data_IF_529541086937
#
_entry.id   IF_529541086937
#
_cell.length_a   1.000
_cell.length_b   1.000
_cell.length_c   1.000
_cell.angle_alpha   90.00
_cell.angle_beta   90.00
_cell.angle_gamma   90.00
#
_symmetry.space_group_name_H-M   'P 1'
#
loop_
_entity.id
_entity.type
_entity.pdbx_description
1 polymer ?
#
# COMPACT_ATOMS: atom_id res chain seq x y z
N UNK A 1 -113.29 10.17 2.84
CA UNK A 1 -111.60 10.94 2.52
C UNK A 1 -110.51 10.23 2.38
N UNK A 2 -110.55 8.51 2.49
CA UNK A 2 -109.50 7.99 2.30
C UNK A 2 -109.18 7.32 0.95
N UNK A 3 -110.15 7.13 0.03
CA UNK A 3 -110.13 6.90 -1.22
C UNK A 3 -109.03 8.24 -2.01
N UNK A 4 -109.79 9.52 -1.82
CA UNK A 4 -108.84 10.37 -2.57
C UNK A 4 -107.29 10.65 -1.88
N UNK A 5 -107.33 10.72 -0.79
CA UNK A 5 -105.94 10.39 -0.51
C UNK A 5 -104.55 9.93 -1.04
N UNK A 6 -105.10 8.25 -1.35
CA UNK A 6 -104.62 7.38 -1.73
C UNK A 6 -103.96 7.52 -3.27
N UNK A 7 -105.09 8.09 -3.79
CA UNK A 7 -105.02 8.41 -5.51
C UNK A 7 -103.91 9.83 -5.75
N UNK A 8 -104.12 10.27 -5.09
CA UNK A 8 -102.86 11.80 -4.81
C UNK A 8 -101.75 11.20 -4.71
N UNK A 9 -101.43 10.37 -3.34
CA UNK A 9 -99.65 9.74 -3.17
C UNK A 9 -99.70 9.01 -4.01
N UNK A 10 -100.06 7.98 -4.84
CA UNK A 10 -100.44 7.54 -6.18
C UNK A 10 -99.51 8.03 -7.34
N UNK A 11 -100.33 9.08 -7.71
CA UNK A 11 -99.97 10.21 -8.54
C UNK A 11 -98.73 10.91 -8.26
N UNK A 12 -99.06 11.45 -6.31
CA UNK A 12 -96.91 12.41 -6.64
C UNK A 12 -96.50 10.94 -6.58
N UNK A 13 -96.19 9.55 -6.01
CA UNK A 13 -95.19 8.82 -6.51
C UNK A 13 -94.83 8.92 -7.77
N UNK A 14 -95.49 8.69 -9.00
CA UNK A 14 -95.17 8.52 -10.14
C UNK A 14 -94.99 9.47 -10.80
N UNK A 15 -95.13 10.60 -10.32
CA UNK A 15 -94.31 12.13 -10.92
C UNK A 15 -93.00 11.69 -10.43
N UNK A 16 -92.30 11.55 -9.33
CA UNK A 16 -91.41 11.50 -8.90
C UNK A 16 -90.54 10.35 -9.39
N UNK A 17 -91.21 9.39 -9.80
CA UNK A 17 -90.33 7.81 -10.77
C UNK A 17 -89.92 8.52 -11.69
N UNK A 18 -90.70 9.27 -12.46
CA UNK A 18 -90.69 9.59 -13.98
C UNK A 18 -89.59 10.87 -13.58
N UNK A 19 -89.56 11.83 -12.63
CA UNK A 19 -88.51 12.55 -12.21
C UNK A 19 -86.95 11.78 -12.26
N UNK A 20 -87.11 11.04 -11.09
CA UNK A 20 -86.37 10.48 -11.05
C UNK A 20 -85.67 9.86 -12.19
N UNK A 21 -86.28 9.05 -13.28
CA UNK A 21 -85.99 8.13 -14.19
C UNK A 21 -85.35 8.95 -15.34
N UNK A 22 -85.59 10.18 -15.62
CA UNK A 22 -85.26 11.13 -16.69
C UNK A 22 -83.30 11.60 -15.86
N UNK A 23 -83.77 12.29 -14.71
CA UNK A 23 -82.20 12.50 -14.33
C UNK A 23 -81.27 11.74 -14.34
N UNK A 24 -81.48 9.86 -14.00
CA UNK A 24 -81.02 9.01 -14.29
C UNK A 24 -80.51 8.74 -15.87
N UNK A 25 -80.97 8.98 -16.59
CA UNK A 25 -81.00 8.79 -18.43
C UNK A 25 -80.42 9.93 -18.70
N UNK A 26 -80.53 11.11 -18.25
CA UNK A 26 -78.96 12.01 -18.40
C UNK A 26 -77.70 12.10 -18.10
N UNK A 27 -77.81 11.95 -16.36
CA UNK A 27 -76.26 11.14 -15.75
C UNK A 27 -76.07 10.23 -16.55
N UNK A 28 -76.70 9.15 -16.90
CA UNK A 28 -75.22 8.28 -18.05
C UNK A 28 -75.29 8.38 -19.14
N UNK A 29 -76.06 9.56 -19.40
CA UNK A 29 -75.66 9.82 -21.28
C UNK A 29 -74.13 11.01 -21.02
N UNK A 30 -74.33 11.84 -20.10
CA UNK A 30 -73.27 12.35 -20.08
C UNK A 30 -71.90 11.50 -19.16
N UNK A 31 -72.72 10.44 -18.44
CA UNK A 31 -71.00 9.49 -18.12
C UNK A 31 -70.54 8.82 -19.61
N UNK A 32 -71.56 8.34 -20.34
CA UNK A 32 -71.25 8.29 -21.55
C UNK A 32 -70.04 8.65 -22.36
N UNK A 33 -70.26 9.91 -22.59
CA UNK A 33 -69.93 10.57 -23.12
C UNK A 33 -68.09 11.25 -22.64
N UNK A 34 -68.44 11.60 -21.14
CA UNK A 34 -67.60 12.20 -20.34
C UNK A 34 -66.63 10.73 -20.32
N UNK A 35 -66.71 9.89 -20.09
CA UNK A 35 -66.16 8.79 -19.48
C UNK A 35 -64.85 8.35 -21.09
N UNK A 36 -65.09 7.93 -22.49
CA UNK A 36 -64.13 8.35 -22.90
C UNK A 36 -63.68 9.58 -23.29
N UNK A 37 -63.84 10.76 -23.30
CA UNK A 37 -63.06 11.41 -23.33
C UNK A 37 -61.75 12.06 -22.02
N UNK A 38 -62.55 11.21 -21.58
CA UNK A 38 -61.51 11.35 -19.85
C UNK A 38 -60.21 10.03 -20.35
N UNK A 39 -61.29 9.03 -20.61
CA UNK A 39 -59.43 7.65 -20.84
C UNK A 39 -58.89 8.15 -22.47
N UNK A 40 -59.39 8.90 -22.90
CA UNK A 40 -58.50 9.43 -24.39
C UNK A 40 -57.47 10.62 -23.91
N UNK A 41 -57.79 11.31 -23.00
CA UNK A 41 -57.14 12.81 -22.41
C UNK A 41 -55.85 12.38 -21.74
N UNK A 42 -56.48 11.01 -21.13
CA UNK A 42 -55.39 10.62 -19.63
C UNK A 42 -54.14 9.75 -20.77
N UNK A 43 -55.15 9.03 -21.87
CA UNK A 43 -54.03 8.02 -22.45
C UNK A 43 -53.12 9.02 -23.22
N UNK A 44 -53.91 10.43 -23.79
CA UNK A 44 -53.09 10.96 -24.45
C UNK A 44 -51.79 12.07 -23.45
N UNK A 45 -51.92 12.31 -22.11
CA UNK A 45 -50.94 12.70 -21.27
C UNK A 45 -50.01 11.73 -20.63
N UNK A 46 -50.54 10.24 -20.39
CA UNK A 46 -49.20 9.22 -20.57
C UNK A 46 -48.60 9.05 -21.98
N UNK A 47 -49.03 9.34 -23.38
CA UNK A 47 -47.88 8.93 -24.15
C UNK A 47 -47.18 10.45 -24.35
N UNK A 48 -47.79 11.82 -23.72
CA UNK A 48 -46.60 12.53 -23.88
C UNK A 48 -45.83 12.82 -22.74
N UNK A 49 -46.16 12.00 -22.01
CA UNK A 49 -45.26 11.71 -20.87
C UNK A 49 -44.26 10.83 -21.03
N UNK A 50 -44.39 9.59 -21.73
CA UNK A 50 -43.39 8.77 -22.27
C UNK A 50 -42.86 9.47 -23.01
N UNK A 51 -43.12 9.95 -24.35
CA UNK A 51 -42.66 10.61 -25.33
C UNK A 51 -41.33 11.84 -24.98
N UNK A 52 -41.98 12.60 -23.63
CA UNK A 52 -40.93 13.54 -22.94
C UNK A 52 -39.69 12.61 -22.14
N UNK A 53 -40.30 11.60 -21.44
CA UNK A 53 -39.29 10.74 -21.24
C UNK A 53 -38.14 10.61 -22.24
N UNK A 54 -38.47 9.58 -22.99
CA UNK A 54 -37.68 9.26 -23.89
C UNK A 54 -36.90 10.05 -24.81
N UNK A 55 -37.72 11.70 -25.17
CA UNK A 55 -36.51 12.30 -25.92
C UNK A 55 -35.69 12.59 -24.39
N UNK A 56 -35.79 12.82 -23.12
CA UNK A 56 -35.04 13.10 -22.01
C UNK A 56 -34.17 12.15 -22.09
N UNK A 57 -34.45 11.07 -22.08
CA UNK A 57 -33.45 10.15 -21.67
C UNK A 57 -32.33 9.65 -23.18
N UNK A 58 -33.04 10.11 -24.15
CA UNK A 58 -32.28 10.07 -25.66
C UNK A 58 -31.31 11.31 -25.68
N UNK A 59 -31.70 12.45 -25.35
CA UNK A 59 -31.07 13.79 -25.21
C UNK A 59 -29.82 13.72 -23.89
N UNK A 60 -29.91 12.67 -22.62
CA UNK A 60 -29.03 12.60 -21.96
C UNK A 60 -27.92 11.40 -22.41
N UNK A 61 -28.41 10.60 -23.19
CA UNK A 61 -27.49 9.68 -23.81
C UNK A 61 -26.48 10.26 -24.96
N UNK A 62 -27.19 10.80 -25.71
CA UNK A 62 -26.54 12.20 -26.57
C UNK A 62 -25.95 12.94 -26.37
N UNK A 63 -26.05 13.88 -24.59
CA UNK A 63 -24.89 15.24 -24.43
C UNK A 63 -24.08 14.43 -23.40
N UNK A 64 -24.28 12.87 -22.60
CA UNK A 64 -23.44 12.69 -21.93
C UNK A 64 -23.76 13.20 -20.14
N UNK A 65 -25.41 13.71 -20.36
CA UNK A 65 -25.73 14.32 -19.17
C UNK A 65 -26.37 13.29 -18.11
N UNK A 66 -25.57 12.67 -17.61
CA UNK A 66 -25.90 11.85 -16.22
C UNK A 66 -26.15 12.87 -15.50
N UNK A 67 -27.32 12.86 -14.98
CA UNK A 67 -28.35 13.65 -13.69
C UNK A 67 -27.87 13.54 -12.59
N UNK A 68 -26.14 13.23 -12.34
CA UNK A 68 -25.24 13.47 -11.34
C UNK A 68 -24.82 14.51 -11.06
N UNK A 69 -24.77 15.69 -10.49
CA UNK A 69 -23.36 16.30 -10.47
C UNK A 69 -21.93 15.54 -10.93
N UNK A 70 -21.19 16.28 -11.59
CA UNK A 70 -19.43 15.94 -11.82
C UNK A 70 -18.92 15.64 -10.33
N UNK A 71 -19.21 14.38 -9.54
CA UNK A 71 -18.75 14.25 -7.93
C UNK A 71 -18.13 13.43 -8.59
N UNK A 72 -17.40 12.93 -7.52
CA UNK A 72 -16.23 11.67 -7.31
C UNK A 72 -17.33 10.30 -7.67
N UNK A 73 -18.72 10.39 -7.23
CA UNK A 73 -19.81 9.19 -7.19
C UNK A 73 -19.63 8.81 -8.55
N UNK A 74 -20.16 9.43 -9.85
CA UNK A 74 -20.23 9.10 -11.15
C UNK A 74 -18.51 8.66 -11.78
N UNK A 75 -17.40 9.02 -11.28
CA UNK A 75 -16.21 8.52 -11.83
C UNK A 75 -15.65 7.30 -10.75
N UNK A 76 -16.18 6.75 -9.90
CA UNK A 76 -15.40 5.71 -8.89
C UNK A 76 -15.55 4.33 -9.30
N UNK A 77 -16.54 4.16 -10.29
CA UNK A 77 -16.50 2.84 -11.31
C UNK A 77 -15.81 2.85 -12.43
N UNK A 78 -15.47 4.30 -12.96
CA UNK A 78 -14.56 4.40 -14.08
C UNK A 78 -12.73 4.26 -13.69
N UNK A 79 -12.69 4.58 -12.18
CA UNK A 79 -11.56 4.98 -11.67
C UNK A 79 -11.44 3.57 -10.99
N UNK A 80 -12.60 2.45 -10.75
CA UNK A 80 -12.01 1.12 -10.63
C UNK A 80 -11.58 0.43 -11.87
N UNK A 81 -12.22 0.51 -12.99
CA UNK A 81 -11.95 -0.34 -13.90
C UNK A 81 -10.39 0.28 -14.32
N UNK A 82 -10.02 1.56 -14.28
CA UNK A 82 -8.55 2.30 -15.08
C UNK A 82 -7.64 1.54 -14.27
N UNK A 83 -7.60 1.01 -13.38
CA UNK A 83 -6.26 0.06 -12.16
C UNK A 83 -6.21 -1.40 -12.80
N UNK A 84 -7.15 -1.55 -13.47
CA UNK A 84 -6.63 -2.53 -14.28
C UNK A 84 -5.86 -2.50 -15.52
N UNK A 85 -6.04 -1.58 -16.49
CA UNK A 85 -5.82 -1.43 -17.94
C UNK A 85 -3.88 -0.57 -17.62
N UNK A 86 -3.84 0.50 -16.86
CA UNK A 86 -2.62 0.51 -16.28
C UNK A 86 -1.72 -0.38 -16.52
N UNK A 87 -0.48 -0.70 -16.84
CA UNK A 87 0.04 -1.14 -16.12
C UNK A 87 1.23 -0.67 -14.70
N UNK A 88 1.25 -1.39 -14.29
CA UNK A 88 2.04 -1.05 -13.27
C UNK A 88 3.29 -2.41 -12.61
N UNK A 89 4.29 -1.41 -12.06
CA UNK A 89 5.80 -2.00 -11.47
C UNK A 89 4.66 -3.23 -10.20
N UNK A 90 6.02 -4.51 -9.79
CA UNK A 90 5.69 -5.06 -8.96
C UNK A 90 6.00 -4.23 -7.55
N UNK A 91 5.18 -4.80 -6.62
CA UNK A 91 5.15 -3.57 -5.28
C UNK A 91 4.69 -4.43 -3.87
N UNK A 92 5.86 -5.68 -3.95
CA UNK A 92 5.41 -7.17 -3.36
C UNK A 92 5.79 -6.54 -1.50
N UNK A 93 6.60 -5.21 -1.28
CA UNK A 93 7.21 -5.11 0.21
C UNK A 93 5.69 -4.80 0.54
N UNK A 94 5.24 -3.61 0.31
CA UNK A 94 3.83 -3.19 1.01
C UNK A 94 2.88 -4.42 1.52
N UNK A 95 2.59 -5.23 1.02
CA UNK A 95 1.69 -6.33 1.22
C UNK A 95 2.39 -6.88 2.55
N UNK A 96 4.17 -7.06 2.01
CA UNK A 96 5.01 -7.96 3.45
C UNK A 96 5.09 -7.31 4.21
N UNK A 97 4.98 -5.99 4.90
CA UNK A 97 4.98 -5.63 6.45
C UNK A 97 3.94 -5.62 7.02
N UNK A 98 4.18 -5.03 8.45
CA UNK A 98 2.72 -4.77 9.17
C UNK A 98 2.19 -3.28 9.17
N UNK A 99 1.16 -3.47 8.45
CA UNK A 99 0.34 -2.09 8.76
C UNK A 99 -0.12 -1.58 9.79
N UNK A 100 0.06 -0.19 10.21
CA UNK A 100 -0.94 -0.22 11.59
C UNK A 100 -1.30 1.62 10.78
N UNK A 101 -2.59 0.97 11.20
CA UNK A 101 -3.79 2.02 10.53
C UNK A 101 -4.21 3.13 11.96
N UNK A 102 -4.07 2.84 12.85
CA UNK A 102 -3.99 3.62 14.27
C UNK A 102 -3.11 4.66 14.35
N UNK A 103 -2.23 5.09 13.40
CA UNK A 103 -1.80 6.57 13.24
C UNK A 103 -2.67 7.35 13.10
N UNK A 104 -4.17 7.31 13.40
CA UNK A 104 -4.73 8.92 13.04
C UNK A 104 -4.87 10.12 13.50
N UNK A 105 -3.96 10.59 14.80
CA UNK A 105 -3.67 11.26 15.01
C UNK A 105 -2.10 12.03 15.43
N UNK A 106 -1.30 11.08 14.27
CA UNK A 106 0.12 11.81 14.68
C UNK A 106 0.06 13.04 13.46
N UNK A 107 0.74 14.35 13.93
CA UNK A 107 0.67 14.92 12.66
C UNK A 107 2.10 14.80 11.68
N UNK A 108 2.50 15.07 10.53
CA UNK A 108 3.40 15.05 9.52
C UNK A 108 4.84 15.41 10.36
N UNK A 109 5.84 14.54 10.64
CA UNK A 109 6.90 14.77 11.30
C UNK A 109 6.84 14.45 12.74
N UNK A 110 5.78 14.09 13.34
CA UNK A 110 5.55 13.21 14.52
C UNK A 110 6.14 12.25 14.74
N UNK A 111 6.44 11.82 15.83
CA UNK A 111 7.40 10.37 16.14
C UNK A 111 6.07 10.00 16.90
N UNK A 112 5.59 8.60 16.97
CA UNK A 112 4.95 7.68 17.16
C UNK A 112 5.60 6.47 17.86
N UNK A 113 5.99 6.47 19.24
CA UNK A 113 7.08 5.81 19.89
C UNK A 113 6.19 4.31 20.30
N UNK A 114 6.61 3.59 19.74
CA UNK A 114 6.48 2.09 20.35
C UNK A 114 7.20 1.54 21.48
N UNK A 115 6.78 1.24 22.83
CA UNK A 115 8.04 0.92 23.71
C UNK A 115 8.52 -0.45 23.26
N UNK A 116 9.47 -0.54 23.43
CA UNK A 116 10.26 -1.53 22.65
C UNK A 116 11.49 -2.24 23.91
N UNK A 117 10.66 -3.21 24.66
CA UNK A 117 12.14 -4.23 26.00
C UNK A 117 12.90 -4.34 25.35
N UNK A 118 14.07 -3.80 25.85
CA UNK A 118 15.70 -4.59 25.22
C UNK A 118 15.12 -6.47 26.26
N UNK A 119 16.16 -7.40 25.34
CA UNK A 119 16.71 -8.24 25.82
C UNK A 119 17.44 -8.30 27.51
N UNK A 120 16.58 -8.85 28.64
CA UNK A 120 17.01 -8.66 29.67
C UNK A 120 18.07 -9.72 29.87
N UNK A 121 19.00 -9.01 30.55
CA UNK A 121 20.13 -9.87 31.49
C UNK A 121 20.07 -10.58 32.29
N UNK A 122 20.55 -11.91 32.34
CA UNK A 122 20.69 -12.86 33.45
C UNK A 122 21.92 -12.53 34.39
N UNK A 123 21.44 -12.42 35.38
CA UNK A 123 22.24 -12.50 36.71
C UNK A 123 22.53 -13.95 37.83
N UNK A 124 23.95 -14.35 38.10
CA UNK A 124 23.87 -15.07 38.86
C UNK A 124 22.75 -14.59 40.43
N UNK A 125 21.93 -15.82 41.00
CA UNK A 125 21.71 -15.71 42.60
C UNK A 125 23.14 -16.12 43.21
N UNK A 126 23.11 -14.52 44.10
CA UNK A 126 24.25 -14.46 44.98
C UNK A 126 23.47 -14.50 46.71
N UNK A 127 23.42 -15.38 47.53
CA UNK A 127 22.87 -15.22 48.61
C UNK A 127 22.94 -14.15 49.49
N UNK A 128 21.88 -12.82 50.00
CA UNK A 128 22.35 -11.54 50.57
C UNK A 128 21.25 -11.15 51.32
N UNK A 129 21.27 -10.68 52.47
CA UNK A 129 19.90 -10.46 53.35
C UNK A 129 19.00 -9.71 52.42
N UNK A 130 19.23 -9.01 51.48
CA UNK A 130 18.51 -7.77 50.73
C UNK A 130 18.42 -8.53 49.54
N UNK A 131 17.46 -8.35 48.85
CA UNK A 131 17.22 -8.47 47.12
C UNK A 131 18.40 -7.46 46.63
N UNK A 132 19.55 -7.67 45.33
CA UNK A 132 20.30 -6.99 44.95
C UNK A 132 19.27 -5.82 44.03
N UNK A 133 19.53 -4.52 44.28
CA UNK A 133 19.39 -3.57 43.28
C UNK A 133 19.39 -3.58 41.62
N UNK A 134 18.86 -4.92 40.85
CA UNK A 134 19.13 -5.09 39.93
C UNK A 134 18.07 -5.45 38.90
N UNK A 135 17.85 -5.00 37.67
CA UNK A 135 16.64 -5.24 37.02
C UNK A 135 15.96 -3.69 36.25
N UNK A 136 16.66 -3.03 36.66
CA UNK A 136 16.52 -1.67 35.63
C UNK A 136 16.56 -2.03 33.91
N UNK A 137 15.22 -1.86 33.47
CA UNK A 137 15.70 -2.08 32.21
C UNK A 137 15.11 -0.41 31.04
N UNK A 138 16.51 0.03 31.17
CA UNK A 138 16.42 1.07 29.75
C UNK A 138 15.34 0.92 28.75
N UNK A 139 14.37 0.96 28.71
CA UNK A 139 13.04 0.75 28.02
C UNK A 139 13.46 1.94 26.52
N UNK A 140 13.84 1.24 25.64
CA UNK A 140 14.43 1.82 24.42
C UNK A 140 13.03 2.18 23.58
N UNK A 141 12.54 3.68 23.20
CA UNK A 141 11.62 3.86 22.07
C UNK A 141 12.30 3.88 20.69
N UNK A 142 11.54 2.92 20.12
CA UNK A 142 11.35 2.68 19.13
C UNK A 142 10.02 3.15 18.14
N UNK A 143 10.46 4.71 17.36
CA UNK A 143 9.62 5.61 17.08
C UNK A 143 9.17 5.23 15.33
N UNK A 144 8.35 5.08 14.81
CA UNK A 144 7.76 5.33 13.50
C UNK A 144 8.03 6.61 13.19
N UNK A 145 8.20 7.70 12.49
CA UNK A 145 7.50 8.99 12.23
C UNK A 145 6.65 8.44 10.78
N UNK A 146 6.03 10.12 10.42
CA UNK A 146 5.55 9.91 9.09
C UNK A 146 6.34 11.31 8.60
N UNK A 147 7.02 11.01 7.85
CA UNK A 147 8.28 11.43 6.76
C UNK A 147 7.60 12.39 5.67
N UNK A 148 6.74 11.67 5.14
CA UNK A 148 6.12 12.09 3.66
C UNK A 148 4.97 12.20 3.59
N UNK A 149 4.92 13.65 3.04
CA UNK A 149 2.83 13.89 3.33
C UNK A 149 3.47 14.48 1.29
N UNK A 150 2.73 13.70 0.22
CA UNK A 150 2.81 13.80 -0.96
C UNK A 150 1.35 14.07 -1.74
N UNK A 151 1.94 14.46 -2.80
CA UNK A 151 0.52 14.63 -3.68
C UNK A 151 1.05 14.62 -5.13
N UNK A 152 -0.36 14.46 -5.84
CA UNK A 152 -0.17 14.34 -7.09
C UNK A 152 -1.01 15.09 -7.85
N UNK A 153 -1.12 16.76 -8.40
CA UNK A 153 -1.88 16.82 -8.78
C UNK A 153 -2.03 17.24 -10.38
N UNK A 154 -3.50 17.11 -10.71
CA UNK A 154 -4.10 16.58 -12.53
C UNK A 154 -5.02 18.04 -12.54
N UNK A 155 -4.49 18.94 -13.89
CA UNK A 155 -4.90 19.99 -14.21
C UNK A 155 -5.77 19.89 -15.69
N UNK A 156 -6.72 20.29 -15.19
CA UNK A 156 -7.37 20.41 -17.01
C UNK A 156 -8.59 21.60 -17.06
N UNK A 157 -8.56 22.49 -17.95
CA UNK A 157 -8.76 23.82 -18.96
C UNK A 157 -10.38 22.96 -19.20
N UNK A 158 -11.07 24.28 -19.42
CA UNK A 158 -12.46 23.96 -20.30
C UNK A 158 -12.17 23.49 -21.62
N UNK A 159 -10.94 24.59 -22.44
CA UNK A 159 -10.60 23.84 -23.95
C UNK A 159 -9.87 23.10 -24.17
N UNK A 160 -8.82 22.47 -23.63
CA UNK A 160 -8.22 20.89 -23.27
C UNK A 160 -9.62 20.06 -23.29
N UNK A 161 -10.49 19.99 -22.39
CA UNK A 161 -11.51 19.27 -22.50
C UNK A 161 -12.91 19.14 -24.17
N UNK A 162 -12.80 20.69 -24.34
CA UNK A 162 -13.59 20.96 -25.87
C UNK A 162 -12.48 20.52 -26.89
N UNK A 163 -10.85 20.78 -26.90
CA UNK A 163 -10.75 19.97 -27.77
C UNK A 163 -10.72 18.70 -28.13
N UNK A 164 -10.65 17.22 -26.76
CA UNK A 164 -10.33 16.10 -26.82
C UNK A 164 -11.68 15.77 -27.24
N UNK A 165 -13.15 16.68 -26.96
CA UNK A 165 -14.31 15.52 -26.99
C UNK A 165 -14.66 16.05 -28.50
N UNK A 166 -14.21 17.03 -28.82
CA UNK A 166 -14.13 17.08 -30.74
C UNK A 166 -13.31 16.13 -31.37
N UNK A 167 -12.40 15.71 -31.39
CA UNK A 167 -11.32 15.03 -31.69
C UNK A 167 -11.48 13.44 -31.46
N UNK A 168 -12.61 12.61 -30.65
CA UNK A 168 -13.42 11.09 -30.55
C UNK A 168 -12.56 10.92 -29.55
N UNK A 169 -11.26 11.30 -28.74
CA UNK A 169 -10.82 10.96 -27.56
C UNK A 169 -12.20 11.43 -26.54
N UNK A 170 -12.13 10.17 -25.73
CA UNK A 170 -13.29 10.25 -24.26
C UNK A 170 -12.44 11.23 -23.74
N UNK A 171 -12.30 12.45 -23.09
CA UNK A 171 -11.76 12.93 -21.87
C UNK A 171 -11.62 12.19 -20.68
N UNK A 172 -12.96 11.35 -20.13
CA UNK A 172 -13.40 10.16 -19.03
C UNK A 172 -12.11 9.32 -19.08
N UNK A 173 -11.37 8.82 -20.34
CA UNK A 173 -10.56 7.79 -20.16
C UNK A 173 -9.22 8.08 -20.27
N UNK A 174 -8.84 9.62 -20.63
CA UNK A 174 -7.35 10.28 -20.61
C UNK A 174 -7.23 10.59 -18.58
N UNK A 175 -8.63 11.38 -18.35
CA UNK A 175 -8.40 11.44 -16.75
C UNK A 175 -8.27 10.26 -15.84
N UNK A 176 -8.79 9.13 -16.21
CA UNK A 176 -9.20 8.09 -15.73
C UNK A 176 -7.72 7.32 -16.00
N UNK A 177 -7.19 7.61 -16.69
CA UNK A 177 -5.51 7.18 -16.87
C UNK A 177 -4.66 7.71 -16.38
N UNK A 178 -4.69 9.04 -15.98
CA UNK A 178 -4.02 10.25 -14.93
C UNK A 178 -3.78 9.84 -13.93
N UNK A 179 -4.81 9.40 -13.01
CA UNK A 179 -5.34 9.04 -12.04
C UNK A 179 -4.82 7.78 -11.36
N UNK A 180 -4.85 6.78 -12.30
CA UNK A 180 -4.58 5.59 -12.23
C UNK A 180 -2.85 5.91 -12.27
N UNK A 181 -2.51 6.60 -12.92
CA UNK A 181 -0.59 6.70 -13.32
C UNK A 181 -0.42 7.78 -11.80
N UNK A 182 -0.79 8.57 -11.52
CA UNK A 182 -0.89 8.94 -10.17
C UNK A 182 -0.84 8.24 -8.96
N UNK A 183 -1.65 7.53 -8.87
CA UNK A 183 -1.94 6.46 -7.53
C UNK A 183 -0.37 5.62 -7.92
N UNK A 184 -0.34 4.65 -8.77
CA UNK A 184 1.10 4.21 -9.29
C UNK A 184 2.26 4.98 -8.67
N UNK A 185 2.68 6.34 -9.71
CA UNK A 185 3.53 7.50 -8.63
C UNK A 185 3.81 7.10 -7.05
N UNK A 186 2.77 7.28 -6.52
CA UNK A 186 2.53 7.45 -4.94
C UNK A 186 3.03 5.88 -4.37
N UNK A 187 2.20 4.79 -4.98
CA UNK A 187 2.89 3.61 -4.40
C UNK A 187 4.04 3.02 -4.97
N UNK A 188 4.86 3.40 -5.78
CA UNK A 188 6.52 3.19 -6.07
C UNK A 188 7.09 3.73 -5.27
N UNK A 189 7.00 5.14 -4.87
CA UNK A 189 7.23 6.12 -3.95
C UNK A 189 7.78 5.58 -2.61
N UNK A 190 6.33 4.71 -1.95
CA UNK A 190 6.33 3.85 -1.06
C UNK A 190 7.40 2.81 -0.75
N UNK A 191 6.69 1.96 -1.97
CA UNK A 191 7.81 0.74 -2.08
C UNK A 191 9.47 0.87 -2.62
N UNK A 192 9.61 2.25 -3.04
CA UNK A 192 10.81 2.69 -3.03
C UNK A 192 11.81 3.06 -1.46
N UNK A 193 10.74 3.87 -0.93
CA UNK A 193 11.26 4.49 0.65
C UNK A 193 11.02 3.35 1.47
N UNK A 194 10.31 1.59 1.64
CA UNK A 194 10.41 0.38 2.11
C UNK A 194 11.99 -0.16 1.72
N UNK A 195 12.20 -0.22 0.64
CA UNK A 195 13.33 -0.97 0.02
C UNK A 195 14.47 -0.46 0.29
N UNK A 196 14.57 1.23 0.33
CA UNK A 196 15.65 2.07 1.11
C UNK A 196 15.92 1.56 2.85
N UNK A 197 15.53 1.05 3.47
CA UNK A 197 15.56 0.73 4.89
C UNK A 197 16.50 -0.50 4.86
N UNK A 198 17.05 -1.16 3.94
CA UNK A 198 18.16 -1.99 3.50
C UNK A 198 19.28 -1.64 4.53
N UNK A 199 19.29 -0.33 4.58
CA UNK A 199 20.57 0.47 5.39
C UNK A 199 20.26 -0.40 6.83
N UNK A 200 19.26 -0.15 7.16
CA UNK A 200 19.10 -1.01 8.72
C UNK A 200 18.99 -2.51 8.90
N UNK A 201 19.37 -3.35 8.14
CA UNK A 201 19.47 -5.13 8.20
C UNK A 201 20.95 -5.01 9.02
N UNK A 202 20.07 -5.81 9.56
CA UNK A 202 21.26 -6.93 10.76
C UNK A 202 22.41 -7.35 10.29
N UNK A 203 22.37 -8.38 8.84
CA UNK A 203 22.92 -9.08 8.36
C UNK A 203 22.72 -8.90 6.74
N UNK A 204 24.02 -9.44 5.90
CA UNK A 204 24.01 -10.41 4.96
C UNK A 204 24.08 -11.42 4.53
N UNK A 205 23.44 -12.38 3.55
CA UNK A 205 23.79 -13.44 3.02
C UNK A 205 23.98 -13.70 1.67
N UNK A 206 24.47 -14.84 1.17
CA UNK A 206 24.60 -14.95 -0.47
C UNK A 206 25.81 -13.88 -1.10
N UNK A 207 26.29 -14.15 -2.10
CA UNK A 207 26.94 -13.51 -3.05
C UNK A 207 27.14 -12.03 -3.78
N UNK A 208 27.90 -10.92 -3.52
CA UNK A 208 27.59 -9.80 -4.19
C UNK A 208 27.40 -9.83 -5.76
N UNK A 209 26.65 -9.35 -6.20
CA UNK A 209 26.87 -9.38 -7.64
C UNK A 209 26.78 -10.55 -8.55
N UNK A 210 26.26 -11.71 -7.84
CA UNK A 210 25.48 -13.00 -8.48
C UNK A 210 24.15 -13.31 -8.06
N UNK A 211 23.23 -13.05 -8.42
CA UNK A 211 22.03 -13.22 -8.38
C UNK A 211 21.61 -14.59 -7.76
N UNK A 212 20.89 -14.63 -6.39
CA UNK A 212 20.20 -15.97 -5.81
C UNK A 212 19.72 -17.05 -6.58
N UNK A 213 19.78 -18.19 -5.96
CA UNK A 213 19.04 -19.33 -6.90
C UNK A 213 19.83 -19.71 -7.71
N UNK A 214 21.27 -19.38 -8.27
CA UNK A 214 22.30 -19.42 -8.97
C UNK A 214 22.44 -21.07 -9.75
N UNK A 215 22.28 -21.80 -8.56
CA UNK A 215 22.30 -22.89 -8.89
C UNK A 215 21.43 -24.07 -8.95
N UNK A 216 21.10 -25.10 -9.84
CA UNK A 216 19.47 -25.63 -9.55
C UNK A 216 19.58 -26.53 -8.43
N UNK A 217 18.39 -26.88 -8.10
CA UNK A 217 17.81 -27.61 -7.51
C UNK A 217 18.78 -27.41 -6.32
N UNK A 218 19.23 -26.09 -5.64
CA UNK A 218 19.64 -25.60 -4.43
C UNK A 218 19.20 -24.75 -3.91
N UNK A 219 18.75 -24.53 -2.80
CA UNK A 219 17.70 -23.46 -1.99
C UNK A 219 18.66 -22.93 -0.72
N UNK A 220 20.26 -23.53 -0.53
CA UNK A 220 21.04 -22.65 0.72
C UNK A 220 20.52 -21.05 0.73
N UNK A 221 20.11 -20.26 -0.66
CA UNK A 221 20.03 -18.73 0.08
C UNK A 221 18.64 -18.38 0.54
N UNK A 222 17.44 -19.12 0.33
CA UNK A 222 16.52 -19.34 1.52
C UNK A 222 16.91 -19.90 2.85
N UNK A 223 17.50 -21.24 3.00
CA UNK A 223 18.22 -21.33 4.63
C UNK A 223 18.91 -20.74 5.10
N UNK A 224 20.05 -20.05 3.90
CA UNK A 224 20.73 -19.23 4.98
C UNK A 224 20.27 -18.07 5.46
N UNK A 225 19.45 -17.37 4.67
CA UNK A 225 18.69 -16.14 5.11
C UNK A 225 17.59 -16.63 6.39
N UNK A 226 16.52 -17.85 6.47
CA UNK A 226 16.57 -18.65 7.83
C UNK A 226 16.88 -18.88 8.74
N UNK A 227 17.72 -19.33 9.09
CA UNK A 227 19.36 -19.47 9.45
C UNK A 227 19.69 -18.00 10.19
N UNK A 228 19.91 -16.88 10.20
CA UNK A 228 20.24 -15.48 10.67
C UNK A 228 18.91 -15.13 10.79
N UNK A 229 17.86 -15.13 10.55
CA UNK A 229 17.07 -14.89 10.92
C UNK A 229 16.12 -15.67 12.72
N UNK A 230 16.03 -17.20 12.60
CA UNK A 230 16.25 -17.84 13.80
C UNK A 230 17.66 -17.86 14.85
N UNK A 231 18.46 -17.52 13.81
CA UNK A 231 19.68 -17.46 14.94
C UNK A 231 19.94 -16.03 15.88
N UNK A 232 19.04 -15.03 15.55
CA UNK A 232 18.75 -13.41 15.48
C UNK A 232 17.39 -13.64 16.59
N UNK A 233 17.04 -14.96 17.03
CA UNK A 233 15.90 -15.04 17.92
C UNK A 233 14.34 -14.66 17.23
N UNK A 234 14.29 -14.16 16.03
CA UNK A 234 13.20 -14.07 15.51
C UNK A 234 12.16 -15.26 15.66
N UNK A 235 11.29 -14.74 16.11
CA UNK A 235 9.94 -16.38 16.38
C UNK A 235 9.14 -15.49 15.88
N UNK A 236 8.29 -16.27 15.24
CA UNK A 236 7.43 -15.65 13.82
C UNK A 236 7.17 -16.98 13.03
N UNK A 237 5.64 -17.06 12.66
CA UNK A 237 5.42 -18.14 11.45
C UNK A 237 5.33 -17.21 10.44
N UNK A 238 5.85 -16.11 10.45
CA UNK A 238 4.77 -15.23 8.79
C UNK A 238 6.42 -14.16 8.33
N UNK A 239 7.68 -15.01 8.11
CA UNK A 239 8.78 -14.69 7.69
C UNK A 239 8.28 -14.28 5.84
N UNK A 240 8.84 -13.10 5.89
CA UNK A 240 8.50 -12.50 4.24
C UNK A 240 10.38 -12.57 3.55
N UNK A 241 10.24 -12.90 2.56
CA UNK A 241 11.30 -12.96 1.16
C UNK A 241 10.96 -12.09 0.16
N UNK A 242 11.40 -10.71 0.28
CA UNK A 242 10.94 -10.11 -1.07
C UNK A 242 12.28 -10.02 -2.38
N UNK A 243 12.05 -10.39 -3.72
CA UNK A 243 13.15 -10.88 -4.18
C UNK A 243 12.74 -9.60 -5.60
N UNK A 244 14.24 -8.65 -6.02
CA UNK A 244 14.35 -8.45 -7.44
C UNK A 244 13.92 -9.60 -8.52
N UNK A 245 13.83 -8.77 -9.49
CA UNK A 245 13.51 -9.53 -11.16
C UNK A 245 14.71 -10.47 -11.18
N UNK A 246 16.02 -10.25 -11.03
CA UNK A 246 16.82 -11.48 -11.60
C UNK A 246 16.99 -13.24 -10.41
N UNK A 247 16.62 -12.51 -9.27
CA UNK A 247 16.29 -13.35 -8.45
C UNK A 247 15.46 -14.64 -8.91
N UNK A 248 14.19 -13.59 -8.69
CA UNK A 248 13.35 -14.13 -9.46
C UNK A 248 12.95 -15.17 -10.42
N UNK A 249 13.86 -14.49 -11.27
CA UNK A 249 14.50 -15.50 -13.33
C UNK A 249 15.03 -16.80 -12.77
N UNK A 250 16.24 -16.68 -11.80
CA UNK A 250 16.69 -18.00 -11.28
C UNK A 250 16.02 -18.46 -11.00
N UNK A 251 14.75 -18.32 -9.45
CA UNK A 251 13.89 -19.46 -9.23
C UNK A 251 12.88 -19.92 -9.86
N UNK A 252 12.16 -19.12 -11.00
CA UNK A 252 11.73 -19.63 -11.94
C UNK A 252 12.28 -20.72 -13.04
N UNK A 253 13.12 -20.40 -13.05
CA UNK A 253 14.22 -21.46 -14.62
C UNK A 253 14.89 -22.39 -13.69
N UNK A 254 15.39 -22.46 -12.38
CA UNK A 254 16.36 -22.76 -12.10
C UNK A 254 16.09 -23.96 -10.91
N UNK A 255 14.97 -23.55 -10.13
CA UNK A 255 14.38 -24.49 -9.07
C UNK A 255 13.39 -25.56 -9.92
N UNK A 256 13.89 -26.14 -10.61
CA UNK A 256 13.00 -27.01 -11.35
C UNK A 256 12.06 -28.37 -10.68
N UNK A 257 12.59 -28.37 -9.15
CA UNK A 257 12.15 -29.25 -8.26
C UNK A 257 10.79 -28.78 -7.84
N UNK A 258 10.51 -27.60 -8.09
CA UNK A 258 9.41 -27.07 -7.62
C UNK A 258 8.28 -26.76 -8.62
N UNK A 259 8.31 -27.03 -9.57
CA UNK A 259 7.44 -27.52 -10.76
C UNK A 259 7.03 -28.65 -11.15
N UNK A 260 7.81 -29.35 -10.49
CA UNK A 260 7.04 -31.02 -10.87
C UNK A 260 6.27 -31.24 -9.62
N UNK A 261 4.83 -31.72 -10.39
CA UNK A 261 3.76 -31.23 -9.16
C UNK A 261 3.53 -32.36 -8.72
N UNK A 262 4.15 -33.73 -8.88
CA UNK A 262 4.49 -35.05 -8.03
C UNK A 262 4.98 -34.84 -6.69
N UNK A 263 6.49 -33.98 -7.05
CA UNK A 263 7.10 -33.61 -6.04
C UNK A 263 6.55 -32.57 -5.03
N UNK A 264 6.13 -31.17 -5.55
CA UNK A 264 5.66 -30.29 -4.72
C UNK A 264 4.60 -30.26 -3.91
N UNK A 265 4.16 -30.94 -5.00
CA UNK A 265 2.06 -31.25 -4.36
C UNK A 265 1.14 -30.17 -4.73
N UNK A 266 1.59 -29.36 -5.40
CA UNK A 266 1.02 -28.34 -6.01
C UNK A 266 1.27 -27.88 -7.59
N UNK A 267 0.38 -26.90 -8.13
CA UNK A 267 0.78 -26.73 -9.55
C UNK A 267 1.18 -24.96 -9.64
N UNK A 268 0.87 -24.45 -8.59
CA UNK A 268 1.39 -22.96 -8.70
C UNK A 268 2.08 -22.35 -9.67
N UNK A 269 3.59 -23.18 -9.14
CA UNK A 269 4.73 -22.70 -9.26
C UNK A 269 4.95 -23.22 -10.85
N UNK A 270 3.93 -24.11 -10.88
CA UNK A 270 4.42 -24.48 -13.10
C UNK A 270 3.46 -23.50 -13.91
N UNK A 271 2.14 -23.30 -12.33
CA UNK A 271 1.21 -22.21 -14.09
C UNK A 271 1.38 -20.52 -13.62
N UNK A 272 1.44 -20.27 -12.38
CA UNK A 272 1.59 -19.08 -12.00
C UNK A 272 3.03 -18.25 -12.00
N UNK A 273 3.89 -19.20 -11.97
CA UNK A 273 5.02 -18.94 -11.25
C UNK A 273 5.57 -17.85 -10.13
N UNK A 274 4.75 -18.50 -9.48
CA UNK A 274 4.92 -17.74 -7.96
C UNK A 274 4.60 -18.53 -6.67
N UNK A 275 5.29 -19.26 -6.03
CA UNK A 275 4.56 -19.90 -4.48
C UNK A 275 4.58 -19.21 -4.02
N UNK A 276 3.37 -19.28 -3.14
CA UNK A 276 2.84 -18.59 -1.67
C UNK A 276 4.08 -18.91 -1.08
N UNK A 277 4.40 -19.86 -0.29
CA UNK A 277 5.93 -20.15 0.38
C UNK A 277 6.71 -21.03 -0.05
N UNK A 278 7.83 -20.89 0.90
CA UNK A 278 9.07 -22.05 0.65
C UNK A 278 10.11 -21.64 1.60
N UNK A 279 10.04 -23.21 2.46
CA UNK A 279 10.64 -23.06 3.42
C UNK A 279 10.46 -21.86 4.27
N UNK A 280 9.13 -21.80 4.74
CA UNK A 280 8.47 -21.18 5.79
C UNK A 280 8.74 -19.74 4.98
N UNK A 281 9.21 -19.11 4.65
CA UNK A 281 9.34 -17.45 3.76
C UNK A 281 8.26 -17.56 2.72
N UNK A 282 7.50 -16.29 3.15
CA UNK A 282 6.47 -16.01 2.11
C UNK A 282 7.34 -15.04 0.79
N UNK A 283 7.13 -15.75 -0.41
CA UNK A 283 7.65 -15.08 -1.51
C UNK A 283 6.86 -13.96 -2.19
N UNK A 284 8.10 -12.48 -2.20
CA UNK A 284 7.02 -11.62 -2.89
C UNK A 284 7.96 -10.93 -3.64
N UNK A 285 7.88 -10.35 -5.03
CA UNK A 285 8.24 -9.72 -5.91
C UNK A 285 8.27 -7.82 -5.93
N UNK A 286 9.31 -7.60 -5.74
CA UNK A 286 9.45 -6.30 -5.70
C UNK A 286 10.72 -5.55 -7.22
N UNK A 287 10.00 -4.82 -7.80
CA UNK A 287 10.98 -3.94 -8.99
C UNK A 287 11.85 -2.75 -8.43
N UNK A 288 11.45 -2.55 -6.90
CA UNK A 288 11.81 -1.59 -6.53
C UNK A 288 13.57 -1.66 -5.97
N UNK A 289 13.58 -3.15 -5.63
CA UNK A 289 14.98 -3.68 -4.61
C UNK A 289 16.45 -2.43 -5.33
N UNK A 290 16.72 -2.17 -4.04
CA UNK A 290 17.68 -1.28 -4.57
C UNK A 290 19.08 -1.73 -4.55
N UNK A 291 19.92 -1.28 -5.53
CA UNK A 291 21.27 -1.37 -5.78
C UNK A 291 22.54 -0.32 -5.58
N UNK A 292 23.09 -0.10 -4.38
CA UNK A 292 23.33 0.89 -3.76
C UNK A 292 24.48 1.01 -4.62
N UNK A 293 25.85 2.22 -4.96
CA UNK A 293 26.80 2.27 -4.83
C UNK A 293 27.43 1.92 -3.62
N UNK A 294 28.49 1.35 -4.00
CA UNK A 294 29.22 0.95 -2.80
C UNK A 294 30.35 1.77 -2.01
N UNK A 295 30.40 1.80 -1.19
CA UNK A 295 32.25 2.87 -0.29
C UNK A 295 32.72 2.13 -1.23
N UNK A 296 34.16 3.02 -1.40
CA UNK A 296 35.54 2.76 -1.92
C UNK A 296 36.30 2.85 -0.92
N UNK A 297 36.09 1.93 0.28
CA UNK A 297 36.98 1.45 1.44
C UNK A 297 37.99 0.21 0.86
N UNK A 298 39.07 0.68 0.66
CA UNK A 298 40.28 -0.60 0.55
C UNK A 298 41.21 -0.56 1.79
N UNK A 299 41.60 -1.68 2.21
CA UNK A 299 42.89 -2.37 2.92
C UNK A 299 42.46 -1.34 4.35
N UNK A 300 41.44 -1.29 4.54
CA UNK A 300 40.42 -0.43 6.01
C UNK A 300 40.89 -1.82 6.70
N UNK A 301 41.41 -1.40 8.21
CA UNK A 301 41.69 -2.11 9.39
C UNK A 301 40.79 -1.94 10.60
N UNK A 302 40.53 -2.95 11.49
CA UNK A 302 39.89 -1.99 12.85
C UNK A 302 41.34 -1.68 13.74
N UNK A 303 41.08 -0.76 14.59
CA UNK A 303 42.27 -0.54 15.65
C UNK A 303 42.56 -1.72 16.18
N UNK A 304 43.27 -1.78 17.32
CA UNK A 304 44.19 -2.68 18.09
C UNK A 304 43.48 -3.17 19.59
N UNK A 305 42.24 -2.29 19.66
CA UNK A 305 41.81 -2.73 20.90
C UNK A 305 40.56 -3.64 21.33
N UNK A 306 40.56 -4.25 19.87
CA UNK A 306 39.65 -5.52 20.27
C UNK A 306 38.45 -5.28 20.55
N UNK A 307 37.47 -5.69 19.78
CA UNK A 307 35.66 -5.94 20.02
C UNK A 307 35.17 -6.86 20.73
N UNK A 308 34.46 -6.99 21.48
CA UNK A 308 33.63 -8.24 21.94
C UNK A 308 32.47 -8.70 21.36
N UNK A 309 31.73 -9.86 21.49
CA UNK A 309 30.34 -10.11 20.83
C UNK A 309 29.25 -8.84 21.15
N UNK A 310 28.65 -8.64 19.99
CA UNK A 310 27.62 -7.57 20.24
C UNK A 310 27.77 -5.80 20.28
N UNK A 311 29.05 -5.83 19.88
CA UNK A 311 29.72 -4.63 19.83
C UNK A 311 29.32 -3.87 18.31
N UNK A 312 28.42 -2.87 18.54
CA UNK A 312 27.90 -2.26 16.92
C UNK A 312 28.85 -0.96 16.33
N UNK A 313 29.63 -0.56 17.44
CA UNK A 313 30.47 0.81 17.02
C UNK A 313 31.77 0.20 16.91
N UNK A 314 32.03 -0.02 15.52
CA UNK A 314 33.80 -0.28 15.52
C UNK A 314 34.78 1.11 15.14
N UNK A 315 35.99 1.03 15.59
CA UNK A 315 36.57 2.05 15.24
C UNK A 315 37.26 1.32 14.71
N UNK A 316 38.02 2.70 13.61
CA UNK A 316 39.06 2.07 12.53
C UNK A 316 40.50 2.92 12.95
N UNK A 317 41.41 1.85 12.33
CA UNK A 317 43.06 2.42 12.48
C UNK A 317 42.75 3.29 11.41
N UNK A 318 43.90 4.26 11.74
CA UNK A 318 44.11 5.43 10.61
C UNK A 318 45.32 4.61 9.36
N UNK A 319 44.06 3.72 8.81
CA UNK A 319 44.83 2.43 7.54
C UNK A 319 43.65 2.35 6.32
N UNK A 320 44.49 2.20 5.12
CA UNK A 320 43.85 2.22 4.07
C UNK A 320 43.40 2.76 3.52
N UNK A 321 42.37 3.29 1.96
CA UNK A 321 41.65 4.56 1.79
C UNK A 321 40.31 4.20 1.51
N UNK A 322 39.53 5.63 1.16
CA UNK A 322 37.95 5.72 1.10
C UNK A 322 37.17 5.27 1.49
N UNK A 323 36.25 5.52 1.68
CA UNK A 323 34.62 5.85 2.27
C UNK A 323 34.29 4.83 2.72
N UNK A 324 33.45 4.28 3.86
CA UNK A 324 32.56 3.45 4.55
C UNK A 324 31.07 4.07 3.85
N UNK A 325 30.20 3.79 3.56
CA UNK A 325 28.79 4.70 3.08
C UNK A 325 27.73 3.64 3.80
N UNK A 326 26.85 3.91 4.14
CA UNK A 326 25.66 3.49 5.04
C UNK A 326 24.94 2.59 4.07
N UNK A 327 24.69 1.03 4.59
CA UNK A 327 24.26 -0.11 2.88
C UNK A 327 25.21 -0.64 2.73
N UNK A 328 26.47 -0.45 3.22
CA UNK A 328 27.64 -1.12 2.66
C UNK A 328 27.36 -2.41 3.46
N UNK A 329 27.76 -3.54 2.80
CA UNK A 329 28.07 -4.82 3.52
C UNK A 329 29.59 -5.15 3.78
N UNK A 330 30.21 -5.59 4.98
CA UNK A 330 31.38 -5.79 5.13
C UNK A 330 31.68 -7.13 5.65
N UNK A 331 32.71 -7.29 5.55
CA UNK A 331 33.41 -9.28 5.85
C UNK A 331 34.28 -8.59 6.68
N UNK A 332 34.74 -8.95 8.06
CA UNK A 332 36.00 -9.15 8.81
C UNK A 332 36.75 -10.40 8.77
N UNK A 333 38.20 -9.90 8.74
CA UNK A 333 38.82 -10.85 8.43
C UNK A 333 38.74 -11.44 10.06
N UNK A 334 38.45 -13.06 10.07
CA UNK A 334 38.33 -14.01 11.24
C UNK A 334 36.82 -14.30 11.35
N UNK A 335 36.04 -13.84 10.40
CA UNK A 335 34.77 -14.27 10.50
C UNK A 335 34.23 -14.87 9.22
N UNK A 336 34.96 -15.46 8.42
CA UNK A 336 34.13 -16.09 6.98
C UNK A 336 32.13 -16.18 6.75
N UNK A 337 31.63 -16.52 8.29
CA UNK A 337 30.51 -16.79 7.84
C UNK A 337 29.54 -15.74 8.21
N UNK A 338 29.78 -14.62 8.82
CA UNK A 338 28.84 -13.73 9.29
C UNK A 338 29.08 -12.06 8.04
N UNK A 339 28.45 -11.50 7.22
CA UNK A 339 28.43 -10.15 6.77
C UNK A 339 27.09 -9.53 7.48
N UNK A 340 28.20 -8.22 8.09
CA UNK A 340 27.45 -7.56 8.56
C UNK A 340 27.11 -5.78 7.86
N UNK A 341 25.94 -5.30 7.69
CA UNK A 341 25.34 -4.18 7.03
C UNK A 341 26.05 -2.90 8.30
N UNK A 342 26.73 -1.75 7.06
CA UNK A 342 26.77 -0.54 8.04
C UNK A 342 25.92 0.37 8.27
N UNK A 343 25.21 0.56 9.26
CA UNK A 343 24.37 1.92 9.81
C UNK A 343 24.76 2.97 9.72
N UNK A 344 26.21 3.47 9.94
CA UNK A 344 26.41 4.78 9.79
C UNK A 344 27.99 4.27 9.02
N UNK A 345 28.40 4.77 8.26
CA UNK A 345 29.33 4.76 7.77
C UNK A 345 30.33 5.81 7.96
N UNK A 346 31.82 5.64 7.48
CA UNK A 346 32.56 6.73 7.58
C UNK A 346 33.85 7.64 6.66
N UNK A 347 33.78 8.95 6.45
CA UNK A 347 34.17 9.72 5.21
C UNK A 347 35.54 9.42 4.57
N UNK A 348 36.27 8.89 5.44
CA UNK A 348 37.44 8.85 5.27
C UNK A 348 38.80 7.73 6.02
N UNK A 349 38.59 6.36 5.65
CA UNK A 349 38.99 5.32 6.56
C UNK A 349 40.55 5.60 7.14
N UNK A 350 41.16 6.68 5.79
CA UNK A 350 42.64 6.44 5.92
C UNK A 350 43.38 7.73 7.63
N UNK A 351 42.26 8.47 8.11
CA UNK A 351 42.64 9.10 9.11
C UNK A 351 42.16 8.62 10.44
N UNK A 352 41.19 7.11 10.45
CA UNK A 352 40.72 6.69 11.11
C UNK A 352 39.43 7.25 12.06
N UNK A 353 38.71 6.86 12.43
CA UNK A 353 37.09 7.07 12.31
C UNK A 353 36.49 5.86 13.27
N UNK A 354 35.23 5.62 13.28
CA UNK A 354 33.83 4.92 13.60
C UNK A 354 33.25 4.42 12.40
N UNK A 355 33.08 3.28 12.22
CA UNK A 355 31.98 2.40 11.49
C UNK A 355 30.96 2.03 12.59
N UNK A 356 29.38 2.22 12.27
CA UNK A 356 28.46 1.47 13.04
C UNK A 356 28.05 0.31 12.41
N UNK A 357 27.67 -0.43 12.89
CA UNK A 357 26.79 -1.74 12.36
C UNK A 357 25.60 -1.58 12.92
N UNK A 358 24.40 -2.20 12.31
CA UNK A 358 23.52 -2.73 12.59
C UNK A 358 23.25 -3.75 13.62
N UNK A 359 22.14 -3.82 14.50
CA UNK A 359 21.72 -4.55 15.41
C UNK A 359 21.74 -5.51 14.83
N UNK A 360 22.17 -6.86 15.47
CA UNK A 360 22.56 -7.02 17.10
C UNK A 360 24.09 -6.90 17.30
N UNK A 361 24.92 -5.97 16.21
CA UNK A 361 26.47 -5.99 15.52
C UNK A 361 27.21 -7.31 15.65
N UNK A 362 28.40 -7.30 16.21
CA UNK A 362 29.28 -8.20 15.92
C UNK A 362 28.59 -9.71 16.29
N UNK A 363 29.02 -10.45 15.49
CA UNK A 363 28.70 -12.08 16.12
C UNK A 363 29.61 -13.26 16.36
N UNK A 364 31.17 -12.30 16.03
CA UNK A 364 32.16 -12.97 16.60
C UNK A 364 32.67 -12.05 17.15
N UNK A 365 33.82 -12.19 18.33
CA UNK A 365 34.48 -11.26 19.07
C UNK A 365 36.06 -10.73 18.29
N UNK A 366 36.73 -9.28 17.85
CA UNK A 366 37.60 -9.26 17.04
C UNK A 366 38.71 -9.06 18.28
N UNK A 367 39.82 -9.87 17.92
CA UNK A 367 40.89 -10.14 19.03
C UNK A 367 41.83 -8.15 18.77
N UNK A 368 42.12 -8.27 19.93
CA UNK A 368 43.12 -7.26 19.92
C UNK A 368 44.40 -7.33 19.28
N UNK A 369 43.56 -6.74 17.90
CA UNK A 369 44.65 -6.82 17.16
C UNK A 369 44.18 -5.96 15.48
N UNK A 370 44.96 -5.25 14.96
CA UNK A 370 44.37 -5.30 13.79
C UNK A 370 43.90 -6.31 12.81
N UNK A 371 42.23 -5.97 12.69
CA UNK A 371 41.80 -6.65 11.60
C UNK A 371 41.12 -6.16 10.01
N UNK A 372 41.25 -7.08 9.39
CA UNK A 372 41.19 -6.53 7.74
C UNK A 372 39.55 -6.41 7.70
N UNK A 373 38.89 -5.36 7.33
CA UNK A 373 37.96 -4.86 6.45
C UNK A 373 37.67 -4.85 5.77
N UNK A 374 36.70 -5.69 5.07
CA UNK A 374 36.73 -5.86 3.63
C UNK A 374 34.74 -5.43 2.72
N UNK A 375 34.82 -4.62 2.24
CA UNK A 375 33.67 -4.19 1.58
C UNK A 375 33.59 -4.88 0.53
N UNK A 376 32.11 -5.44 0.47
CA UNK A 376 31.51 -6.12 -0.79
C UNK A 376 31.16 -5.70 -1.90
N UNK A 377 31.01 -6.47 -3.33
CA UNK A 377 30.96 -5.72 -4.16
C UNK A 377 29.31 -4.86 -4.40
N UNK A 378 29.55 -4.36 -5.96
CA UNK A 378 28.01 -3.84 -5.91
C UNK A 378 27.12 -5.20 -6.47
N UNK A 379 25.55 -5.02 -5.71
CA UNK A 379 24.62 -5.94 -5.90
C UNK A 379 23.55 -5.58 -5.46
N UNK A 380 22.41 -6.30 -5.69
CA UNK A 380 21.01 -5.77 -5.64
C UNK A 380 20.91 -6.54 -4.25
N UNK A 381 20.13 -5.72 -3.25
CA UNK A 381 19.58 -6.20 -2.24
C UNK A 381 17.96 -6.72 -1.79
N UNK A 382 18.17 -7.78 -2.03
CA UNK A 382 16.78 -8.57 -1.87
C UNK A 382 16.77 -8.51 -0.30
N UNK A 383 15.65 -8.57 0.09
CA UNK A 383 15.38 -8.65 1.68
C UNK A 383 14.40 -9.51 1.93
N UNK A 384 15.12 -10.37 3.65
CA UNK A 384 14.36 -11.31 4.27
C UNK A 384 13.66 -10.71 5.61
N UNK A 385 12.78 -10.81 6.29
CA UNK A 385 12.55 -10.45 7.59
C UNK A 385 11.43 -10.97 8.36
N UNK A 386 11.23 -11.05 9.44
CA UNK A 386 9.74 -11.08 10.19
C UNK A 386 8.64 -10.22 10.00
N UNK A 387 7.40 -10.35 9.55
CA UNK A 387 6.56 -8.96 8.95
C UNK A 387 6.74 -8.16 10.02
N UNK A 388 6.35 -8.13 11.13
CA UNK A 388 6.86 -7.32 12.68
C UNK A 388 8.04 -6.33 12.55
N UNK A 389 8.83 -7.00 11.66
CA UNK A 389 10.50 -5.81 11.70
C UNK A 389 10.31 -4.96 11.29
N UNK A 390 9.18 -4.74 10.23
CA UNK A 390 9.04 -3.40 9.46
C UNK A 390 7.72 -2.96 9.45
N UNK A 391 7.38 -1.94 9.75
CA UNK A 391 6.60 -1.27 10.07
C UNK A 391 5.64 -0.15 8.95
N UNK A 392 5.27 -0.22 8.12
CA UNK A 392 4.43 1.12 7.31
C UNK A 392 3.17 1.59 8.39
N UNK A 393 3.31 3.17 8.14
CA UNK A 393 2.60 3.81 8.69
C UNK A 393 1.75 4.49 7.78
N UNK A 394 0.58 4.39 7.07
CA UNK A 394 -0.21 5.26 6.50
C UNK A 394 -1.89 5.83 6.33
N UNK A 395 -1.58 7.37 6.25
CA UNK A 395 -2.92 8.13 6.52
C UNK A 395 -3.27 9.03 5.35
N UNK A 396 -4.41 10.01 5.19
CA UNK A 396 -5.28 10.45 4.56
C UNK A 396 -4.20 12.00 5.18
N UNK A 397 -4.14 12.94 4.12
CA UNK A 397 -3.37 14.24 5.07
C UNK A 397 -4.66 15.06 5.78
N UNK A 398 -3.78 15.55 6.80
CA UNK A 398 -5.16 15.99 7.98
C UNK A 398 -5.54 17.59 7.19
N UNK A 399 -6.85 17.57 7.87
CA UNK A 399 -7.37 19.34 7.02
C UNK A 399 -7.07 20.18 8.68
N UNK A 400 -7.31 21.38 8.58
CA UNK A 400 -7.89 22.75 9.16
C UNK A 400 -9.19 22.45 9.49
N UNK A 401 -9.08 22.33 11.16
CA UNK A 401 -10.76 22.29 11.63
C UNK A 401 -11.88 23.20 10.93
N UNK A 402 -11.73 24.30 10.07
CA UNK A 402 -12.03 25.36 9.47
C UNK A 402 -12.47 24.81 8.09
N UNK A 403 -11.66 23.92 7.41
CA UNK A 403 -11.89 22.81 5.59
C UNK A 403 -10.94 23.84 5.18
N UNK A 404 -11.28 23.70 3.93
CA UNK A 404 -10.44 23.74 2.70
C UNK A 404 -11.39 24.04 1.39
N UNK A 405 -11.31 24.83 0.36
CA UNK A 405 -11.50 24.93 -0.81
C UNK A 405 -12.31 24.07 -1.69
N UNK A 406 -11.83 22.54 -0.77
CA UNK A 406 -12.30 21.68 -1.69
C UNK A 406 -13.75 21.09 -2.12
N UNK A 407 -14.56 21.27 -3.52
CA UNK A 407 -15.80 20.57 -3.42
C UNK A 407 -15.94 19.17 -3.24
N UNK A 408 -15.41 18.64 -3.67
CA UNK A 408 -15.73 17.02 -3.38
C UNK A 408 -14.28 16.38 -2.78
N UNK A 409 -14.26 15.38 -1.86
CA UNK A 409 -13.63 14.19 -1.51
C UNK A 409 -13.56 12.71 -1.65
N UNK A 410 -13.25 12.38 -2.19
CA UNK A 410 -13.71 10.40 -1.89
C UNK A 410 -11.98 10.12 -1.27
N UNK A 411 -12.09 8.95 -0.45
CA UNK A 411 -11.22 7.94 -0.75
C UNK A 411 -11.29 6.84 -0.78
N UNK A 412 -10.00 6.35 -2.12
CA UNK A 412 -10.12 4.84 -3.28
C UNK A 412 -9.07 4.36 -2.01
N UNK A 413 -9.69 3.10 -2.01
CA UNK A 413 -8.49 2.31 -1.76
C UNK A 413 -7.82 0.88 -3.10
N UNK A 414 -6.35 1.15 -2.80
CA UNK A 414 -6.12 0.31 -3.88
C UNK A 414 -6.23 -1.21 -3.45
N UNK A 415 -7.10 -1.72 -4.60
CA UNK A 415 -7.44 -3.50 -4.69
C UNK A 415 -5.98 -3.69 -4.76
N UNK A 416 -4.84 -4.04 -5.22
CA UNK A 416 -3.70 -4.35 -5.44
C UNK A 416 -2.45 -4.04 -3.95
N UNK A 417 -2.07 -3.09 -4.11
CA UNK A 417 -1.67 -2.11 -2.70
C UNK A 417 -1.85 -2.06 -1.22
N UNK A 418 -3.15 -2.33 -1.12
CA UNK A 418 -4.28 -2.17 0.12
C UNK A 418 -3.95 -0.92 0.49
N UNK A 419 -3.39 0.07 -0.30
CA UNK A 419 -3.27 1.49 0.64
C UNK A 419 -4.48 2.72 0.00
N UNK A 420 -5.08 3.39 0.90
CA UNK A 420 -5.97 4.19 1.10
C UNK A 420 -5.39 5.63 0.82
N UNK A 421 -5.60 6.03 -0.71
CA UNK A 421 -5.41 7.59 -1.05
C UNK A 421 -6.82 8.98 -1.06
N UNK A 422 -6.62 9.67 -0.60
CA UNK A 422 -7.33 10.50 -0.69
C UNK A 422 -7.70 10.98 -2.33
N UNK A 423 -8.34 11.50 -2.63
CA UNK A 423 -8.68 12.21 -4.28
C UNK A 423 -9.98 13.61 -3.49
N UNK A 424 -8.84 14.52 -3.90
CA UNK A 424 -9.95 16.03 -3.86
C UNK A 424 -9.59 17.07 -4.94
N UNK A 425 -11.18 17.14 -5.47
CA UNK A 425 -11.33 18.38 -6.50
C UNK A 425 -11.38 19.91 -5.81
N UNK A 426 -10.43 20.65 -6.74
CA UNK A 426 -11.00 22.00 -6.50
C UNK A 426 -11.46 22.50 -7.66
N UNK A 427 -12.07 23.29 -7.69
CA UNK A 427 -12.57 24.65 -8.68
C UNK A 427 -11.85 25.93 -8.65
N UNK A 428 -11.74 26.16 -9.73
CA UNK A 428 -10.78 27.25 -9.76
C UNK A 428 -11.26 27.81 -11.18
N UNK A 429 -10.90 29.21 -11.45
CA UNK A 429 -11.12 29.95 -12.65
C UNK A 429 -10.68 29.34 -14.10
N UNK A 430 -12.28 28.66 -15.10
CA UNK A 430 -12.29 28.07 -16.11
C UNK A 430 -11.33 26.59 -16.26
N UNK A 431 -10.76 26.38 -15.01
CA UNK A 431 -10.32 25.02 -14.95
C UNK A 431 -10.38 24.15 -13.53
N UNK A 432 -10.25 23.05 -13.76
CA UNK A 432 -10.48 22.49 -12.27
C UNK A 432 -8.85 21.53 -12.10
N UNK A 433 -9.14 21.10 -11.27
CA UNK A 433 -7.43 20.19 -10.04
C UNK A 433 -8.48 19.63 -9.23
N UNK A 434 -7.22 18.38 -9.82
CA UNK A 434 -7.78 17.36 -8.92
C UNK A 434 -6.36 16.52 -8.12
N UNK A 435 -6.39 16.40 -6.95
CA UNK A 435 -5.23 16.16 -6.06
C UNK A 435 -5.87 14.56 -5.85
N UNK A 436 -4.14 14.12 -5.56
CA UNK A 436 -4.41 12.31 -4.82
C UNK A 436 -3.56 12.49 -4.18
N UNK A 437 -3.73 11.89 -2.96
CA UNK A 437 -2.78 12.42 -1.44
C UNK A 437 -2.82 11.10 -0.67
N UNK A 438 -1.17 11.06 -0.38
CA UNK A 438 -0.58 10.27 0.53
C UNK A 438 0.33 10.54 1.61
N UNK A 439 -0.15 9.92 2.79
CA UNK A 439 0.96 10.69 3.87
C UNK A 439 1.21 9.09 4.34
N UNK A 440 2.79 9.25 4.56
CA UNK A 440 3.04 7.57 5.04
C UNK A 440 4.87 8.07 5.75
N UNK A 441 4.91 7.02 6.46
CA UNK A 441 6.14 7.08 7.37
C UNK A 441 6.74 5.38 7.34
N UNK A 442 7.63 4.95 7.32
CA UNK A 442 8.15 3.42 7.17
C UNK A 442 9.35 3.54 8.23
N UNK A 443 9.40 2.61 8.94
CA UNK A 443 10.35 2.57 10.23
C UNK A 443 10.50 0.91 10.39
N UNK A 444 12.18 0.59 11.10
CA UNK A 444 12.28 -0.76 11.61
C UNK A 444 11.92 -1.03 13.19
N UNK A 445 10.86 -1.69 13.19
CA UNK A 445 10.48 -1.75 15.11
C UNK A 445 11.87 -2.72 15.47
N UNK A 446 12.51 -3.81 14.98
CA UNK A 446 13.40 -4.50 15.26
C UNK A 446 14.58 -4.72 13.99
N UNK A 447 15.78 -4.29 14.14
CA UNK A 447 16.88 -4.41 12.88
C UNK A 447 17.16 -5.73 13.21
N UNK A 448 17.36 -6.86 13.80
CA UNK A 448 17.69 -7.72 14.18
C UNK A 448 16.89 -8.94 13.61
N UNK A 449 15.89 -8.50 13.27
CA UNK A 449 14.77 -9.61 12.95
C UNK A 449 14.44 -9.41 11.08
N UNK A 450 15.60 -8.45 10.56
CA UNK A 450 15.97 -7.90 9.09
C UNK A 450 17.02 -8.23 8.76
N UNK A 451 17.17 -8.62 7.40
CA UNK A 451 18.36 -8.96 6.46
C UNK A 451 18.44 -8.96 4.99
N UNK A 452 19.45 -9.08 4.78
CA UNK A 452 19.53 -9.07 3.30
C UNK A 452 20.23 -9.96 2.53
N UNK A 453 19.57 -10.42 1.48
CA UNK A 453 20.15 -11.16 0.24
C UNK A 453 20.66 -10.70 -0.80
N UNK A 454 21.75 -11.09 -0.49
CA UNK A 454 22.92 -10.63 -1.71
C UNK A 454 22.49 -10.67 -3.16
N UNK A 455 22.67 -9.97 -4.03
CA UNK A 455 22.13 -10.22 -5.90
C UNK A 455 23.12 -9.87 -6.67
#
# INVERSE_FOLDING_TARGET
MKKMFAFAVALAAMAFSTAASTATASAQTVQRFAAPAINKAVFCVRVARELAYGCIWNYAAKTGLVLGPNNLTGLINTLYNAMDVVSREQIGMISAVSSDMTFARAAVGQTVTSPVAPPATATDIVPAVTPPDDGNQNIGNKGVTLTKARRVPIRWNGEEKLALDNSGNSYNIILRDQFAQAMRTLANEVESDLTALHVKASRAYGTPGTAPFGIANELNDTAGALRILEDNGAQGLDFQLVLGSAAMQNMRSKQSGLFKVNEAGREDMLRNGITDRLQNLALRQSSQIKRPAKGTAAGATTNAAGYAFGATVITLAAAGTGTFVAGDVVSIAGDPENKYVVASGDADASNGGTITLAAPGLMQAIPAAATAITVANVGFRNLFFARSAIVLATRVPALPAQGDSAVDRTIITDPVSGLSFEVSMYMQYRQVQYEIALVWGCGTAKDEHFGILLG
#
